data_IF_153533593795
#
_entry.id   IF_153533593795
#
_cell.length_a   1.000
_cell.length_b   1.000
_cell.length_c   1.000
_cell.angle_alpha   90.00
_cell.angle_beta   90.00
_cell.angle_gamma   90.00
#
_symmetry.space_group_name_H-M   'P 1'
#
loop_
_entity.id
_entity.type
_entity.pdbx_description
1 polymer ?
#
# COMPACT_ATOMS: atom_id res chain seq x y z
N UNK A 1 13.73 -48.88 -28.45
CA UNK A 1 14.12 -48.96 -27.08
C UNK A 1 14.27 -46.99 -27.33
N UNK A 2 14.59 -46.24 -28.18
CA UNK A 2 14.61 -44.75 -28.22
C UNK A 2 13.08 -43.97 -27.76
N UNK A 3 12.54 -45.09 -28.39
CA UNK A 3 11.05 -44.14 -28.37
C UNK A 3 10.34 -43.96 -26.65
N UNK A 4 10.50 -45.18 -25.94
CA UNK A 4 10.13 -45.16 -24.20
C UNK A 4 11.58 -43.90 -23.67
N UNK A 5 12.34 -44.20 -23.92
CA UNK A 5 13.25 -42.83 -23.28
C UNK A 5 12.51 -41.55 -23.46
N UNK A 6 11.75 -41.06 -24.92
CA UNK A 6 11.68 -39.83 -25.04
C UNK A 6 10.35 -39.57 -24.33
N UNK A 7 9.34 -40.68 -24.07
CA UNK A 7 8.24 -40.24 -23.19
C UNK A 7 8.47 -40.35 -21.96
N UNK A 8 9.58 -41.45 -21.54
CA UNK A 8 10.00 -41.21 -20.44
C UNK A 8 10.42 -40.21 -19.36
N UNK A 9 11.28 -39.27 -20.45
CA UNK A 9 11.84 -37.36 -20.31
C UNK A 9 10.20 -36.45 -20.14
N UNK A 10 9.52 -36.87 -21.11
CA UNK A 10 8.30 -35.86 -21.09
C UNK A 10 7.53 -36.20 -20.06
N UNK A 11 7.39 -37.43 -19.67
CA UNK A 11 6.67 -37.71 -18.52
C UNK A 11 7.31 -37.16 -16.79
N UNK A 12 8.64 -37.31 -17.48
CA UNK A 12 9.43 -36.74 -15.67
C UNK A 12 9.54 -34.99 -16.23
N UNK A 13 9.29 -34.47 -17.35
CA UNK A 13 9.28 -33.13 -17.30
C UNK A 13 8.11 -32.52 -17.11
N UNK A 14 6.91 -33.39 -17.65
CA UNK A 14 5.53 -32.58 -16.89
C UNK A 14 5.59 -33.33 -15.43
N UNK A 15 5.67 -33.76 -14.62
CA UNK A 15 5.79 -34.58 -13.32
C UNK A 15 6.63 -32.99 -12.65
N UNK A 16 7.97 -32.38 -13.08
CA UNK A 16 8.45 -31.64 -12.29
C UNK A 16 7.54 -30.45 -12.37
N UNK A 17 7.37 -29.90 -14.03
CA UNK A 17 6.50 -28.74 -13.86
C UNK A 17 5.23 -28.99 -12.89
N UNK A 18 4.49 -30.07 -13.18
CA UNK A 18 3.24 -29.87 -11.99
C UNK A 18 3.51 -30.20 -11.01
N UNK A 19 4.76 -30.76 -10.40
CA UNK A 19 5.07 -30.68 -8.84
C UNK A 19 5.31 -29.13 -8.44
N UNK A 20 5.96 -28.39 -9.15
CA UNK A 20 6.59 -27.13 -9.38
C UNK A 20 5.30 -26.30 -9.09
N UNK A 21 4.66 -26.50 -10.04
CA UNK A 21 3.22 -25.52 -10.09
C UNK A 21 2.19 -26.15 -9.13
N UNK A 22 2.07 -26.99 -8.19
CA UNK A 22 1.66 -27.56 -7.26
C UNK A 22 2.49 -27.29 -5.90
N UNK A 23 3.78 -27.03 -6.17
CA UNK A 23 4.08 -26.45 -4.95
C UNK A 23 4.20 -24.65 -4.51
N UNK A 24 4.00 -24.45 -5.71
CA UNK A 24 3.72 -23.08 -5.93
C UNK A 24 2.51 -22.38 -5.59
N UNK A 25 1.51 -23.09 -6.15
CA UNK A 25 -0.02 -23.43 -5.44
C UNK A 25 0.22 -23.67 -4.13
N UNK A 26 0.76 -24.56 -3.29
CA UNK A 26 0.81 -24.96 -2.41
C UNK A 26 1.48 -23.78 -1.37
N UNK A 27 2.20 -23.37 -1.75
CA UNK A 27 3.13 -21.62 -1.34
C UNK A 27 2.15 -20.52 -1.43
N UNK A 28 0.95 -20.45 -2.42
CA UNK A 28 0.77 -19.47 -2.67
C UNK A 28 -1.34 -20.03 -1.59
N UNK A 29 -0.93 -20.97 -1.59
CA UNK A 29 -2.74 -21.55 -0.92
C UNK A 29 -2.08 -21.41 0.54
N UNK A 30 -0.88 -21.65 1.19
CA UNK A 30 -0.90 -21.68 2.45
C UNK A 30 -0.39 -20.45 2.83
N UNK A 31 -0.05 -19.73 2.19
CA UNK A 31 0.13 -18.26 2.34
C UNK A 31 -0.87 -17.16 2.29
N UNK A 32 -2.09 -17.42 1.50
CA UNK A 32 -3.32 -16.74 1.76
C UNK A 32 -3.98 -17.65 2.77
N UNK A 33 -3.90 -18.88 3.00
CA UNK A 33 -4.93 -19.51 4.23
C UNK A 33 -3.92 -18.49 5.74
N UNK A 34 -2.58 -18.74 5.62
CA UNK A 34 -1.71 -17.66 6.67
C UNK A 34 -2.22 -16.58 6.53
N UNK A 35 -2.40 -16.01 5.60
CA UNK A 35 -3.27 -14.60 5.31
C UNK A 35 -4.45 -14.82 5.99
N UNK A 36 -5.20 -15.80 5.59
CA UNK A 36 -6.78 -15.43 6.34
C UNK A 36 -6.80 -16.01 7.98
N UNK A 37 -5.42 -16.72 8.25
CA UNK A 37 -5.43 -17.00 9.75
C UNK A 37 -4.69 -16.26 10.45
N UNK A 38 -3.96 -15.12 9.95
CA UNK A 38 -3.25 -13.88 10.34
C UNK A 38 -4.22 -12.69 10.34
N UNK A 39 -5.63 -13.18 9.66
CA UNK A 39 -6.13 -11.99 9.17
C UNK A 39 -6.62 -11.11 10.61
N UNK A 40 -6.48 -11.42 12.14
CA UNK A 40 -6.55 -10.78 13.04
C UNK A 40 -5.32 -9.70 13.79
N UNK A 41 -4.38 -9.86 12.93
CA UNK A 41 -2.99 -9.16 13.17
C UNK A 41 -2.66 -8.21 12.05
N UNK A 42 -2.41 -7.06 12.35
CA UNK A 42 -1.51 -6.11 11.65
C UNK A 42 -0.24 -6.72 11.37
N UNK A 43 0.17 -7.15 10.12
CA UNK A 43 1.58 -8.31 10.07
C UNK A 43 2.34 -6.89 10.47
N UNK A 44 2.84 -7.45 11.63
CA UNK A 44 4.43 -7.14 12.32
C UNK A 44 5.59 -7.44 11.80
N UNK A 45 5.14 -7.20 10.32
CA UNK A 45 6.37 -7.79 9.19
C UNK A 45 7.65 -8.00 10.14
N UNK A 46 8.86 -9.37 10.27
CA UNK A 46 9.66 -8.92 10.98
C UNK A 46 10.57 -8.41 9.65
N UNK A 47 10.77 -7.69 8.72
CA UNK A 47 10.81 -6.82 7.82
C UNK A 47 10.69 -5.45 8.40
N UNK A 48 9.91 -4.89 9.15
CA UNK A 48 10.08 -4.02 9.62
C UNK A 48 11.16 -3.48 10.27
N UNK A 49 11.67 -4.78 10.89
CA UNK A 49 13.43 -4.61 11.55
C UNK A 49 14.45 -5.06 10.79
N UNK A 50 14.19 -5.45 9.12
CA UNK A 50 15.15 -5.60 8.34
C UNK A 50 15.86 -4.34 8.07
N UNK A 51 15.41 -3.25 8.42
CA UNK A 51 15.48 -1.78 7.78
C UNK A 51 16.30 -1.58 9.09
N UNK A 52 16.25 -1.44 10.32
CA UNK A 52 17.22 -0.90 11.36
C UNK A 52 18.73 -1.39 11.21
N UNK A 53 19.50 -0.33 11.04
CA UNK A 53 20.71 -0.69 10.69
C UNK A 53 20.71 -0.95 9.26
N UNK A 54 20.39 -0.83 8.45
CA UNK A 54 20.88 -0.61 7.08
C UNK A 54 20.76 0.92 6.87
N UNK A 55 21.37 1.76 6.40
CA UNK A 55 21.73 2.97 5.44
C UNK A 55 20.40 3.02 5.06
N UNK A 56 19.43 4.20 5.76
CA UNK A 56 18.64 4.28 4.64
C UNK A 56 19.36 5.35 3.71
N UNK A 57 19.35 4.79 2.72
CA UNK A 57 19.86 5.55 1.51
C UNK A 57 19.11 6.25 1.29
N UNK A 58 18.44 7.60 1.40
CA UNK A 58 17.92 8.55 0.77
C UNK A 58 18.55 8.42 -0.54
N UNK A 59 17.81 7.57 -1.21
CA UNK A 59 18.33 8.01 -2.60
C UNK A 59 18.27 9.15 -2.95
N UNK A 60 19.76 9.34 -4.26
CA UNK A 60 20.12 11.09 -4.34
C UNK A 60 19.00 11.56 -5.28
N UNK A 61 17.96 11.02 -5.64
CA UNK A 61 17.37 11.37 -6.10
C UNK A 61 16.26 13.01 -6.17
N UNK A 62 16.53 12.98 -4.91
CA UNK A 62 16.45 14.83 -4.53
C UNK A 62 18.21 15.57 -4.64
N UNK A 63 18.56 15.40 -5.51
CA UNK A 63 19.55 15.54 -5.78
C UNK A 63 19.00 17.40 -6.96
N UNK A 64 19.51 18.61 -7.21
CA UNK A 64 19.07 19.71 -7.65
C UNK A 64 19.39 19.09 -8.72
N UNK A 65 19.98 17.95 -9.05
CA UNK A 65 19.81 17.83 -10.32
C UNK A 65 19.04 16.92 -11.41
N UNK A 66 18.08 16.38 -10.71
CA UNK A 66 17.52 15.66 -10.51
C UNK A 66 15.87 16.95 -10.25
N UNK A 67 16.23 17.99 -10.37
CA UNK A 67 15.09 19.01 -10.66
C UNK A 67 14.40 18.63 -11.89
N UNK A 68 13.37 18.11 -12.18
CA UNK A 68 12.48 18.05 -12.65
C UNK A 68 12.77 18.56 -14.14
N UNK A 69 13.11 18.06 -15.36
CA UNK A 69 13.20 18.78 -16.65
C UNK A 69 11.34 18.49 -16.97
N UNK A 70 10.74 19.28 -16.11
CA UNK A 70 9.42 20.05 -16.49
C UNK A 70 9.70 20.91 -17.88
N UNK A 71 9.12 20.54 -18.74
CA UNK A 71 8.93 21.89 -19.72
C UNK A 71 8.89 23.01 -19.42
N UNK A 72 9.81 24.30 -19.39
CA UNK A 72 9.42 25.46 -18.74
C UNK A 72 8.40 26.19 -18.43
N UNK A 73 7.25 25.84 -18.95
CA UNK A 73 6.23 26.18 -18.50
C UNK A 73 5.36 25.34 -17.47
N UNK A 74 5.77 24.41 -16.46
CA UNK A 74 5.04 24.40 -15.63
C UNK A 74 5.87 23.98 -14.07
N UNK A 75 7.08 24.26 -14.09
CA UNK A 75 8.30 24.52 -13.34
C UNK A 75 8.09 25.40 -12.03
N UNK A 76 7.66 26.36 -12.34
CA UNK A 76 7.03 27.94 -12.02
C UNK A 76 5.84 26.89 -10.58
N UNK A 77 5.09 25.89 -11.12
CA UNK A 77 3.60 25.78 -10.29
C UNK A 77 3.93 24.51 -9.34
N UNK A 78 5.30 24.04 -9.25
CA UNK A 78 5.91 23.49 -8.43
C UNK A 78 5.99 23.50 -6.86
N UNK A 79 5.61 23.49 -5.46
CA UNK A 79 5.50 24.39 -4.87
C UNK A 79 7.08 23.18 -4.06
N UNK A 80 8.30 23.39 -4.64
CA UNK A 80 9.37 22.37 -3.97
C UNK A 80 9.84 22.41 -2.85
N UNK A 81 8.90 23.36 -1.76
CA UNK A 81 10.00 23.97 -0.67
C UNK A 81 9.93 22.19 0.19
N UNK A 82 9.68 21.24 -0.42
CA UNK A 82 10.54 20.11 0.26
C UNK A 82 11.65 19.88 -0.30
N UNK A 83 13.00 20.19 0.70
CA UNK A 83 14.02 19.33 0.19
C UNK A 83 14.29 18.08 1.10
N UNK A 84 15.38 17.47 0.92
CA UNK A 84 15.96 16.34 1.05
C UNK A 84 16.02 16.54 3.02
N UNK A 85 16.99 17.69 3.43
CA UNK A 85 17.41 17.53 4.88
C UNK A 85 16.06 18.64 5.33
N UNK A 86 14.27 18.81 4.87
CA UNK A 86 13.02 18.82 5.55
C UNK A 86 12.34 17.40 4.76
N UNK A 87 12.60 16.09 4.49
CA UNK A 87 11.79 15.58 4.03
C UNK A 87 11.80 14.24 5.57
N UNK A 88 10.48 13.62 5.65
CA UNK A 88 10.16 13.17 6.68
C UNK A 88 10.95 11.77 6.93
N UNK A 89 11.50 11.34 5.61
CA UNK A 89 13.07 10.36 5.44
C UNK A 89 13.85 10.36 6.36
N UNK A 90 14.52 11.73 6.16
CA UNK A 90 15.50 12.03 6.89
C UNK A 90 15.31 12.41 8.36
N UNK A 91 14.36 12.82 8.62
CA UNK A 91 13.41 12.80 10.21
C UNK A 91 12.99 11.62 11.10
N UNK A 92 12.69 10.72 9.95
CA UNK A 92 12.59 9.15 10.66
C UNK A 92 13.78 8.18 10.56
N UNK A 93 15.19 8.67 10.01
CA UNK A 93 15.97 8.33 9.86
C UNK A 93 17.32 8.20 11.48
N UNK A 94 16.69 10.14 11.65
CA UNK A 94 17.66 11.00 12.68
C UNK A 94 17.35 10.39 14.52
N UNK A 95 15.97 9.78 13.99
CA UNK A 95 15.02 9.12 15.44
C UNK A 95 15.47 8.16 15.53
N UNK A 96 15.56 7.12 13.90
CA UNK A 96 15.87 5.27 13.97
C UNK A 96 17.38 5.24 14.81
N UNK A 97 18.14 6.00 14.64
CA UNK A 97 19.22 6.68 14.93
C UNK A 97 19.37 6.45 16.89
N UNK A 98 18.20 7.65 17.44
CA UNK A 98 18.18 7.93 18.56
C UNK A 98 17.74 6.69 19.36
N UNK A 99 16.47 5.85 18.91
CA UNK A 99 15.99 4.77 18.97
C UNK A 99 17.12 3.76 19.38
N UNK A 100 17.82 3.06 18.19
CA UNK A 100 19.32 1.98 18.28
C UNK A 100 20.12 2.80 19.35
N UNK A 101 20.16 3.84 19.60
CA UNK A 101 21.21 3.96 20.84
C UNK A 101 20.74 3.39 22.17
N UNK A 102 19.32 4.27 22.41
CA UNK A 102 18.68 3.46 23.59
C UNK A 102 18.53 1.81 23.81
N UNK A 103 18.14 1.31 22.62
CA UNK A 103 18.59 0.01 22.75
C UNK A 103 20.27 -0.94 22.67
N UNK A 104 21.18 -0.12 22.37
CA UNK A 104 22.44 -0.44 22.23
C UNK A 104 22.90 -0.19 23.56
N UNK A 105 22.55 1.34 24.92
CA UNK A 105 22.65 1.63 25.98
C UNK A 105 22.72 0.34 26.97
N UNK A 106 22.03 -0.83 26.88
CA UNK A 106 21.79 -1.79 28.17
C UNK A 106 21.07 -1.17 28.83
N UNK A 107 20.57 -0.34 29.30
CA UNK A 107 19.99 0.67 30.02
C UNK A 107 18.51 -0.28 30.45
N UNK A 108 17.90 -0.79 29.63
CA UNK A 108 16.59 -1.46 29.63
C UNK A 108 16.32 -2.95 29.39
N UNK A 109 15.67 -3.76 30.04
CA UNK A 109 16.01 -4.98 30.23
C UNK A 109 14.20 -5.36 29.97
N UNK A 110 13.88 -6.78 29.91
CA UNK A 110 12.66 -7.19 29.34
C UNK A 110 11.42 -6.88 30.37
N UNK A 111 11.91 -7.09 32.00
CA UNK A 111 11.06 -6.44 32.82
C UNK A 111 10.76 -4.98 33.42
N UNK A 112 11.44 -4.36 32.53
CA UNK A 112 11.82 -2.27 32.98
C UNK A 112 12.14 -1.92 31.31
N UNK A 113 11.24 -2.34 30.39
CA UNK A 113 11.64 -1.74 28.68
C UNK A 113 11.07 -0.15 29.10
N UNK A 114 11.90 0.43 27.96
CA UNK A 114 11.30 1.84 27.52
C UNK A 114 10.50 1.88 27.06
N UNK A 115 9.19 2.23 27.04
CA UNK A 115 8.29 3.06 26.26
C UNK A 115 8.30 4.43 25.28
N UNK A 116 8.68 4.34 24.16
CA UNK A 116 8.54 5.78 23.71
C UNK A 116 7.26 5.57 23.10
N UNK A 117 6.32 6.70 23.14
CA UNK A 117 5.17 7.03 22.37
C UNK A 117 5.45 7.78 21.22
N UNK A 118 4.65 7.54 19.89
CA UNK A 118 4.29 8.56 19.05
C UNK A 118 5.92 8.19 18.58
N UNK A 119 7.25 7.89 18.38
CA UNK A 119 8.00 7.91 18.28
C UNK A 119 8.48 8.84 16.98
N UNK A 120 8.00 8.83 16.10
CA UNK A 120 8.08 9.37 14.32
C UNK A 120 6.97 10.88 14.90
N UNK A 121 6.47 11.12 15.87
CA UNK A 121 5.74 12.71 15.84
C UNK A 121 4.49 12.77 14.94
N UNK A 122 3.70 11.47 14.29
CA UNK A 122 3.01 11.50 13.30
C UNK A 122 1.65 10.78 13.67
N UNK A 123 2.10 9.60 14.57
CA UNK A 123 1.07 8.28 14.53
C UNK A 123 0.63 7.38 16.20
N UNK A 124 0.13 9.14 16.86
CA UNK A 124 0.22 9.30 18.35
C UNK A 124 -0.63 8.12 19.28
N UNK A 125 -1.46 7.41 18.66
CA UNK A 125 -2.13 5.77 19.35
C UNK A 125 -0.83 4.85 19.02
N UNK A 126 0.44 5.15 18.56
CA UNK A 126 1.30 3.77 18.78
C UNK A 126 2.59 4.43 20.18
N UNK A 127 3.60 3.48 19.53
CA UNK A 127 4.64 3.20 20.65
C UNK A 127 5.78 2.22 20.13
N UNK A 128 6.57 2.14 20.60
CA UNK A 128 7.82 1.28 20.36
C UNK A 128 8.12 1.11 21.82
N UNK A 129 8.32 -0.18 22.69
CA UNK A 129 9.20 -0.71 23.99
C UNK A 129 10.77 -0.83 23.55
N UNK A 130 11.06 -0.93 23.77
CA UNK A 130 13.11 -0.51 23.60
C UNK A 130 13.75 -1.20 25.23
N UNK A 131 13.98 -2.51 24.81
CA UNK A 131 14.92 -3.40 25.62
C UNK A 131 16.23 -4.23 25.18
N UNK A 132 17.01 -5.04 25.92
CA UNK A 132 17.72 -6.00 25.76
C UNK A 132 17.18 -7.22 26.40
N UNK A 133 18.18 -8.07 25.72
CA UNK A 133 17.95 -9.58 26.41
C UNK A 133 19.14 -10.68 26.39
N UNK A 134 19.70 -10.94 27.34
CA UNK A 134 20.78 -11.79 27.40
C UNK A 134 20.93 -12.90 26.10
N UNK A 135 19.90 -13.73 25.60
CA UNK A 135 19.95 -14.89 24.55
C UNK A 135 18.92 -13.71 23.15
N UNK A 136 18.93 -14.14 22.25
CA UNK A 136 18.19 -13.85 21.37
C UNK A 136 16.39 -14.37 20.98
N UNK A 137 15.77 -13.55 21.68
CA UNK A 137 14.05 -13.98 21.40
C UNK A 137 13.50 -13.22 20.44
N UNK A 138 12.31 -13.95 19.71
CA UNK A 138 10.88 -13.02 19.23
C UNK A 138 9.77 -12.74 20.62
N UNK A 139 9.84 -11.38 20.01
CA UNK A 139 8.61 -10.96 21.02
C UNK A 139 7.23 -11.04 20.52
N UNK A 140 6.28 -11.16 20.94
CA UNK A 140 5.11 -11.58 20.81
C UNK A 140 4.41 -10.12 21.33
N UNK A 141 4.01 -8.97 21.22
CA UNK A 141 3.02 -7.84 21.34
C UNK A 141 1.33 -8.15 21.27
N UNK A 142 0.58 -7.82 22.42
CA UNK A 142 -0.64 -7.81 21.96
C UNK A 142 -1.05 -6.59 22.48
N UNK A 143 -1.79 -5.74 22.20
CA UNK A 143 -2.87 -4.34 22.52
C UNK A 143 -3.78 -5.33 22.88
N UNK A 144 -4.07 -5.14 24.06
CA UNK A 144 -5.67 -5.72 24.40
C UNK A 144 -6.70 -4.68 23.97
N UNK A 145 -7.58 -5.63 23.23
CA UNK A 145 -8.71 -4.98 22.63
C UNK A 145 -9.94 -4.78 24.03
N UNK A 146 -11.41 -4.20 23.63
CA UNK A 146 -12.10 -4.39 24.52
C UNK A 146 -12.95 -5.37 24.27
N UNK A 147 -12.68 -6.35 22.89
CA UNK A 147 -13.47 -7.27 23.20
C UNK A 147 -12.14 -7.82 22.61
N UNK A 148 -11.96 -9.84 22.88
CA UNK A 148 -10.79 -10.74 22.18
C UNK A 148 -10.66 -10.69 20.77
N UNK A 149 -11.43 -10.32 19.84
CA UNK A 149 -11.24 -9.87 19.07
C UNK A 149 -10.80 -8.56 18.32
N UNK A 150 -11.04 -7.67 19.08
CA UNK A 150 -10.22 -6.37 18.70
C UNK A 150 -8.69 -6.13 19.46
N UNK A 151 -8.16 -7.11 20.10
CA UNK A 151 -6.96 -7.75 20.48
C UNK A 151 -5.76 -7.55 18.99
N UNK A 152 -5.06 -6.75 19.23
CA UNK A 152 -4.05 -6.35 17.96
C UNK A 152 -2.74 -7.33 18.47
N UNK A 153 -2.22 -8.22 17.51
CA UNK A 153 -1.06 -9.52 18.21
C UNK A 153 -0.19 -8.90 16.84
N UNK A 154 1.26 -9.07 17.36
CA UNK A 154 2.09 -8.96 16.03
C UNK A 154 3.42 -9.68 16.77
N UNK A 155 4.68 -10.42 15.99
CA UNK A 155 5.57 -11.34 16.57
C UNK A 155 6.65 -10.21 15.97
N UNK A 156 7.58 -10.07 16.79
CA UNK A 156 9.00 -9.09 16.23
C UNK A 156 10.03 -10.91 15.74
N UNK A 157 11.11 -10.48 14.83
CA UNK A 157 12.24 -11.08 14.70
C UNK A 157 12.98 -11.57 15.90
N UNK A 158 13.30 -12.61 15.57
CA UNK A 158 14.59 -12.70 16.40
C UNK A 158 16.28 -11.58 16.88
N UNK A 159 16.08 -11.86 17.97
CA UNK A 159 17.24 -10.66 18.32
C UNK A 159 17.63 -10.29 19.92
N UNK A 160 18.82 -9.83 20.16
CA UNK A 160 18.87 -9.04 21.42
C UNK A 160 18.35 -8.10 22.19
N UNK A 161 18.51 -6.88 21.16
CA UNK A 161 18.33 -5.81 21.45
C UNK A 161 16.77 -6.06 20.66
N UNK A 162 15.95 -5.14 21.23
CA UNK A 162 14.52 -5.04 20.93
C UNK A 162 14.31 -3.85 20.44
N UNK A 163 12.76 -3.73 19.31
CA UNK A 163 12.01 -2.71 19.52
C UNK A 163 10.83 -3.34 18.61
N UNK A 164 10.01 -3.10 19.96
CA UNK A 164 8.85 -4.14 19.60
C UNK A 164 7.38 -2.81 19.72
N UNK A 165 7.09 -2.93 18.48
CA UNK A 165 5.97 -2.00 18.15
C UNK A 165 5.05 -2.32 19.17
N UNK A 166 3.94 -1.21 19.31
CA UNK A 166 2.94 -1.00 19.49
C UNK A 166 2.22 -0.23 19.08
N UNK A 167 1.20 -0.50 18.45
CA UNK A 167 0.24 -0.24 17.55
C UNK A 167 -1.08 -0.72 17.95
N UNK A 168 -2.12 0.54 17.97
CA UNK A 168 -3.75 0.19 17.90
C UNK A 168 -4.06 0.84 18.78
N UNK A 169 -3.63 1.65 20.01
CA UNK A 169 -3.77 1.91 21.31
C UNK A 169 -5.39 2.65 21.48
N UNK A 170 -5.97 2.51 22.06
CA UNK A 170 -7.36 3.43 22.49
C UNK A 170 -7.05 5.13 22.29
N UNK A 171 -7.43 5.95 22.14
CA UNK A 171 -7.37 7.01 22.89
C UNK A 171 -7.73 7.55 24.08
N UNK A 172 -7.12 8.27 24.61
CA UNK A 172 -7.53 9.09 25.88
C UNK A 172 -7.66 7.40 27.02
N UNK A 173 -7.09 6.60 27.24
CA UNK A 173 -6.99 5.27 27.56
C UNK A 173 -5.87 4.89 28.43
N UNK A 174 -5.60 4.37 29.65
CA UNK A 174 -4.64 3.89 30.57
C UNK A 174 -4.41 2.55 29.65
N UNK A 175 -4.20 2.22 28.06
CA UNK A 175 -4.11 0.72 27.50
C UNK A 175 -2.90 0.13 28.52
N UNK A 176 -3.76 -1.19 27.75
CA UNK A 176 -3.01 -3.20 28.46
C UNK A 176 -2.40 -3.67 27.05
N UNK A 177 -1.06 -3.48 27.18
CA UNK A 177 -0.04 -4.13 26.56
C UNK A 177 0.29 -5.26 27.24
N UNK A 178 0.87 -6.73 26.42
CA UNK A 178 0.96 -7.65 26.86
C UNK A 178 2.69 -8.07 25.86
N UNK A 179 3.58 -8.23 26.51
CA UNK A 179 5.22 -8.45 25.71
C UNK A 179 5.23 -9.86 26.30
N UNK A 180 5.72 -10.79 25.45
CA UNK A 180 6.13 -12.20 25.70
C UNK A 180 7.26 -12.33 24.62
N UNK A 181 8.17 -12.95 25.50
CA UNK A 181 9.26 -13.38 25.10
C UNK A 181 9.21 -14.96 24.80
N UNK A 182 9.21 -15.40 23.48
CA UNK A 182 9.00 -16.72 22.57
C UNK A 182 10.41 -17.35 22.44
N UNK A 183 10.31 -18.49 22.84
CA UNK A 183 11.49 -19.60 22.29
C UNK A 183 11.05 -19.93 20.62
N UNK A 184 11.96 -20.72 20.53
CA UNK A 184 12.32 -21.62 18.80
C UNK A 184 11.03 -22.07 18.76
N UNK A 185 10.30 -22.32 19.18
CA UNK A 185 9.09 -23.19 19.16
C UNK A 185 7.90 -22.53 19.22
N UNK A 186 8.01 -21.04 19.32
CA UNK A 186 6.79 -20.16 19.93
C UNK A 186 6.06 -20.33 20.94
N UNK A 187 6.71 -20.80 21.62
CA UNK A 187 6.24 -20.93 23.40
C UNK A 187 6.99 -19.67 24.21
N UNK A 188 5.47 -19.20 24.97
CA UNK A 188 5.94 -18.19 25.64
C UNK A 188 6.69 -18.55 26.96
N UNK A 189 8.48 -18.41 27.07
CA UNK A 189 9.22 -18.31 28.27
C UNK A 189 8.60 -17.24 29.32
N UNK A 190 8.64 -16.22 28.95
CA UNK A 190 8.34 -14.85 29.72
C UNK A 190 7.41 -14.22 29.45
N UNK A 191 6.96 -13.58 30.12
CA UNK A 191 5.48 -12.91 29.93
C UNK A 191 5.70 -11.26 31.13
N UNK A 192 5.24 -10.10 30.11
CA UNK A 192 4.92 -9.05 31.20
C UNK A 192 3.92 -8.19 31.22
N UNK A 193 2.71 -7.19 31.64
CA UNK A 193 1.64 -6.47 31.07
C UNK A 193 2.34 -4.90 31.01
N UNK A 194 2.53 -4.08 29.87
CA UNK A 194 2.88 -2.77 30.30
C UNK A 194 1.46 -1.86 30.28
N UNK A 195 1.46 -0.92 31.14
CA UNK A 195 -0.05 -0.08 30.76
C UNK A 195 0.75 1.05 30.56
N UNK A 196 0.09 1.67 29.58
CA UNK A 196 0.41 2.34 28.68
C UNK A 196 -0.72 3.37 28.09
N UNK A 197 -0.85 5.07 28.43
CA UNK A 197 -1.54 6.32 28.72
C UNK A 197 -1.01 6.77 27.46
N UNK A 198 -2.60 7.25 26.67
CA UNK A 198 -2.49 7.63 25.13
C UNK A 198 -3.32 9.27 26.17
N UNK A 199 -3.20 10.22 24.63
CA UNK A 199 -3.88 11.22 24.43
C UNK A 199 -5.20 11.28 24.21
N UNK A 200 -6.16 12.05 24.14
CA UNK A 200 -7.16 11.99 23.06
C UNK A 200 -7.01 12.23 22.11
N UNK A 201 -8.22 12.15 20.46
CA UNK A 201 -8.57 12.36 19.43
C UNK A 201 -8.42 13.66 19.07
N UNK A 202 -7.92 14.47 18.01
CA UNK A 202 -7.98 15.76 17.52
C UNK A 202 -9.73 16.12 17.57
N UNK A 203 -9.93 17.30 18.07
CA UNK A 203 -11.68 17.56 18.33
C UNK A 203 -12.01 17.41 16.53
N UNK A 204 -11.52 17.29 15.51
CA UNK A 204 -11.85 17.07 14.27
C UNK A 204 -11.87 15.56 14.10
N UNK A 205 -11.44 15.21 14.76
CA UNK A 205 -11.93 13.44 14.53
C UNK A 205 -13.22 13.15 15.60
N UNK A 206 -14.09 13.72 16.53
CA UNK A 206 -14.70 14.04 17.08
C UNK A 206 -16.11 13.29 16.58
N UNK A 207 -16.49 12.22 16.32
CA UNK A 207 -18.06 11.76 15.78
C UNK A 207 -17.42 11.28 14.23
N UNK A 208 -16.34 11.13 14.14
CA UNK A 208 -16.07 10.42 13.07
C UNK A 208 -16.34 9.03 12.28
N UNK A 209 -16.63 7.99 13.07
CA UNK A 209 -17.20 6.85 13.86
C UNK A 209 -18.12 7.17 14.05
N UNK A 210 -19.35 5.91 13.55
CA UNK A 210 -20.47 6.13 14.51
C UNK A 210 -20.93 4.39 14.19
N UNK A 211 -20.90 3.27 14.84
CA UNK A 211 -21.83 1.91 14.85
C UNK A 211 -23.17 2.29 14.74
N UNK A 212 -23.68 1.42 14.14
CA UNK A 212 -25.19 1.31 13.96
C UNK A 212 -25.25 0.07 14.58
N UNK A 213 -24.27 -1.21 14.01
CA UNK A 213 -24.86 -2.58 14.45
C UNK A 213 -23.18 -3.08 13.92
N UNK A 214 -23.11 -3.83 14.89
CA UNK A 214 -21.73 -4.77 15.06
C UNK A 214 -22.18 -6.04 14.83
N UNK A 215 -21.93 -7.12 14.42
CA UNK A 215 -21.35 -8.40 14.40
C UNK A 215 -20.89 -8.85 15.70
N UNK A 216 -19.33 -7.80 15.90
CA UNK A 216 -18.47 -8.34 16.20
C UNK A 216 -17.33 -9.44 15.62
N UNK A 217 -17.90 -9.54 14.50
CA UNK A 217 -16.77 -10.30 13.57
C UNK A 217 -16.29 -9.21 12.61
N UNK A 218 -14.85 -9.72 12.37
CA UNK A 218 -14.10 -8.86 11.10
C UNK A 218 -13.26 -9.49 10.74
N UNK A 219 -13.90 -9.51 9.03
CA UNK A 219 -12.42 -10.37 8.30
C UNK A 219 -10.72 -9.88 8.50
N UNK A 220 -10.85 -8.51 9.09
CA UNK A 220 -9.37 -7.75 8.93
C UNK A 220 -9.33 -6.73 11.01
N UNK A 221 -8.23 -6.95 11.13
CA UNK A 221 -7.92 -6.70 12.54
C UNK A 221 -8.36 -4.96 12.94
N UNK A 222 -8.08 -4.55 11.69
CA UNK A 222 -8.44 -2.93 11.37
C UNK A 222 -8.86 -2.77 10.16
N UNK A 223 -9.83 -1.57 9.78
CA UNK A 223 -9.88 -1.15 8.71
C UNK A 223 -9.93 0.46 8.32
N UNK A 224 -8.87 0.92 7.63
CA UNK A 224 -8.00 1.99 6.93
C UNK A 224 -9.10 2.96 6.53
N UNK A 225 -9.46 4.36 6.83
CA UNK A 225 -10.40 4.96 5.98
C UNK A 225 -9.36 6.40 6.13
N UNK A 226 -9.17 6.68 4.38
CA UNK A 226 -8.62 7.98 3.97
C UNK A 226 -9.18 8.07 2.69
N UNK A 227 -9.18 9.47 2.64
CA UNK A 227 -9.22 10.18 1.33
C UNK A 227 -10.07 11.43 1.58
N UNK A 228 -11.26 11.78 0.64
CA UNK A 228 -11.47 12.89 0.38
C UNK A 228 -12.89 13.14 2.01
N UNK A 229 -13.09 14.41 2.43
CA UNK A 229 -13.98 14.11 3.25
C UNK A 229 -13.76 13.82 4.57
N UNK A 230 -12.17 13.13 4.92
CA UNK A 230 -11.43 12.63 5.91
C UNK A 230 -10.46 13.52 6.45
N UNK A 231 -10.34 14.10 7.62
CA UNK A 231 -9.32 15.33 8.05
C UNK A 231 -8.06 14.64 8.42
N UNK A 232 -7.79 13.76 8.55
CA UNK A 232 -6.72 12.47 9.17
C UNK A 232 -6.95 10.98 8.42
N UNK A 233 -5.80 10.14 7.76
CA UNK A 233 -6.22 8.83 8.33
C UNK A 233 -6.34 8.63 9.43
N UNK A 234 -6.96 7.47 9.24
CA UNK A 234 -7.51 6.22 10.88
C UNK A 234 -7.69 5.36 10.25
N UNK A 235 -7.67 4.52 11.61
CA UNK A 235 -8.32 2.99 11.03
C UNK A 235 -8.84 2.67 12.88
N UNK A 236 -10.21 1.92 12.74
CA UNK A 236 -10.99 1.68 13.26
C UNK A 236 -10.94 -0.02 13.30
N UNK A 237 -10.91 -0.62 14.81
CA UNK A 237 -11.25 -2.08 14.83
C UNK A 237 -12.60 -2.36 14.71
N UNK A 238 -12.56 -3.93 15.35
CA UNK A 238 -14.94 -4.37 15.00
C UNK A 238 -15.73 -3.73 15.46
N UNK A 239 -15.10 -3.21 16.45
CA UNK A 239 -16.01 -2.25 17.93
C UNK A 239 -16.05 -1.13 17.29
N UNK A 240 -16.01 -0.61 16.37
CA UNK A 240 -15.97 0.78 15.71
C UNK A 240 -15.34 1.88 15.86
N UNK A 241 -14.12 1.29 17.29
CA UNK A 241 -13.32 2.00 18.04
C UNK A 241 -11.65 2.44 17.30
N UNK A 242 -11.43 3.88 16.83
CA UNK A 242 -10.52 4.65 16.41
C UNK A 242 -9.03 3.58 17.09
N UNK A 243 -8.17 3.18 16.51
CA UNK A 243 -7.07 2.49 17.26
C UNK A 243 -5.75 3.03 16.49
N UNK A 244 -5.98 3.77 15.46
CA UNK A 244 -4.65 4.19 14.58
C UNK A 244 -5.33 5.57 14.26
N UNK A 245 -4.64 6.85 13.90
CA UNK A 245 -4.35 7.93 12.65
C UNK A 245 -3.21 8.16 12.60
N UNK A 246 -2.88 8.71 11.54
CA UNK A 246 -1.68 9.96 11.28
C UNK A 246 -2.43 11.31 11.36
N UNK A 247 -1.31 11.78 12.26
CA UNK A 247 -1.67 13.21 12.51
C UNK A 247 -1.01 14.28 11.61
N UNK A 248 -1.37 13.88 10.21
CA UNK A 248 -1.35 14.55 9.28
C UNK A 248 -1.82 14.26 8.12
N UNK A 249 -2.03 15.26 7.54
CA UNK A 249 -3.06 15.40 6.54
C UNK A 249 -2.68 15.22 5.22
N UNK A 250 -3.50 14.09 4.64
CA UNK A 250 -3.27 12.91 3.20
C UNK A 250 -3.89 14.59 2.57
N UNK A 251 -3.49 13.85 1.16
CA UNK A 251 -4.21 14.39 -0.02
C UNK A 251 -5.65 13.55 -0.21
N UNK A 252 -6.18 13.98 -1.44
CA UNK A 252 -8.16 13.13 -1.70
C UNK A 252 -7.41 11.74 -1.68
N UNK A 253 -7.02 11.40 -1.60
CA UNK A 253 -6.57 9.70 -2.21
C UNK A 253 -6.05 9.31 -0.93
N UNK A 254 -5.56 9.74 -0.17
CA UNK A 254 -4.91 9.35 0.64
C UNK A 254 -4.10 8.21 1.08
N UNK A 255 -4.40 6.36 1.59
CA UNK A 255 -3.14 5.70 1.95
C UNK A 255 -3.37 4.80 1.05
N UNK A 256 -2.61 3.82 0.39
CA UNK A 256 -2.49 2.63 -0.23
C UNK A 256 -1.50 1.78 0.23
N UNK A 257 -2.27 0.71 0.67
CA UNK A 257 -1.29 -0.26 1.54
C UNK A 257 -0.42 -1.55 0.24
N UNK A 258 0.97 -1.83 1.16
CA UNK A 258 1.63 -2.55 0.06
C UNK A 258 1.80 -4.14 0.80
N UNK A 259 2.57 -4.69 0.32
CA UNK A 259 2.32 -6.44 0.74
C UNK A 259 3.17 -6.38 1.74
N UNK A 260 4.67 -5.51 1.82
CA UNK A 260 5.55 -5.78 2.60
C UNK A 260 4.63 -5.15 4.50
N UNK A 261 3.47 -4.85 3.93
CA UNK A 261 2.76 -3.93 5.24
C UNK A 261 2.74 -3.23 5.76
N UNK A 262 3.77 -2.21 4.84
CA UNK A 262 3.96 -0.55 4.32
C UNK A 262 2.80 -0.07 3.84
N UNK A 263 2.67 1.22 3.53
CA UNK A 263 1.64 1.76 2.84
C UNK A 263 2.02 3.11 2.23
N UNK A 264 1.58 3.41 0.99
CA UNK A 264 2.38 5.09 0.66
C UNK A 264 0.92 5.91 1.15
N UNK A 265 1.89 7.01 1.40
CA UNK A 265 1.01 8.07 1.86
C UNK A 265 1.26 9.22 0.95
N UNK A 266 -0.25 9.58 0.15
CA UNK A 266 0.78 10.91 -0.53
C UNK A 266 -0.31 11.97 0.15
N UNK A 267 0.94 12.62 0.24
CA UNK A 267 1.50 14.16 0.79
C UNK A 267 0.45 15.11 0.42
N UNK A 268 -0.12 16.12 1.70
CA UNK A 268 -0.79 17.28 1.35
C UNK A 268 0.13 18.39 1.04
N UNK A 269 1.43 18.35 1.06
CA UNK A 269 2.16 19.82 0.93
C UNK A 269 2.84 19.77 -0.67
N UNK A 270 3.15 18.77 -1.16
CA UNK A 270 3.93 19.26 -2.20
C UNK A 270 3.03 18.66 -3.74
N UNK A 271 2.33 19.88 -4.34
CA UNK A 271 1.87 19.82 -5.43
C UNK A 271 2.26 20.20 -6.80
N UNK A 272 1.46 19.53 -7.71
CA UNK A 272 1.96 19.95 -9.24
C UNK A 272 0.22 20.27 -9.89
N UNK A 273 0.25 21.41 -10.31
CA UNK A 273 -0.96 22.55 -10.86
C UNK A 273 -1.00 22.47 -12.14
N UNK A 274 -2.62 21.83 -12.41
CA UNK A 274 -2.95 22.53 -13.69
C UNK A 274 -3.79 23.70 -13.61
N UNK A 275 -4.58 23.98 -15.07
CA UNK A 275 -5.11 24.97 -14.83
C UNK A 275 -6.31 24.06 -14.05
N UNK A 276 -6.96 23.20 -13.79
CA UNK A 276 -8.15 22.74 -13.85
C UNK A 276 -7.97 21.87 -12.13
N UNK A 277 -7.05 21.20 -12.05
CA UNK A 277 -6.67 20.66 -10.64
C UNK A 277 -5.46 20.65 -10.15
N UNK A 278 -4.65 19.98 -8.72
CA UNK A 278 -3.56 20.47 -8.27
C UNK A 278 -3.57 18.64 -8.02
N UNK A 279 -2.75 18.11 -8.49
CA UNK A 279 -2.07 16.93 -8.33
C UNK A 279 -0.83 16.49 -7.04
N UNK A 280 -0.98 15.48 -5.74
CA UNK A 280 -0.02 15.84 -5.27
C UNK A 280 1.21 14.93 -5.77
N UNK A 281 2.17 15.78 -5.53
CA UNK A 281 3.72 15.12 -6.08
C UNK A 281 4.35 14.50 -5.61
N UNK A 282 4.43 14.36 -3.90
CA UNK A 282 5.29 13.80 -2.87
C UNK A 282 4.44 12.06 -2.19
N UNK A 283 5.30 11.39 -2.46
CA UNK A 283 4.47 9.98 -1.52
C UNK A 283 5.80 10.15 -0.91
N UNK A 284 5.47 9.48 0.60
CA UNK A 284 5.65 8.96 1.25
C UNK A 284 5.66 6.98 1.27
N UNK A 285 6.41 5.86 1.88
CA UNK A 285 6.42 4.92 1.74
C UNK A 285 6.68 4.86 3.43
N UNK A 286 5.44 4.55 4.12
CA UNK A 286 5.15 4.47 5.73
C UNK A 286 4.99 3.34 6.17
N UNK A 287 5.95 2.76 7.34
CA UNK A 287 4.86 2.15 8.46
C UNK A 287 3.62 2.96 9.18
N UNK A 288 3.04 1.82 10.05
CA UNK A 288 2.23 1.94 10.91
C UNK A 288 2.58 2.65 12.04
N UNK A 289 4.35 3.04 12.90
CA UNK A 289 4.61 3.30 13.01
C UNK A 289 4.66 5.11 13.21
N UNK A 290 4.23 5.59 11.95
CA UNK A 290 4.81 6.88 11.19
C UNK A 290 6.06 6.83 10.86
N UNK A 291 6.92 5.93 10.94
CA UNK A 291 8.24 6.02 10.10
C UNK A 291 8.30 6.19 8.80
N UNK A 292 8.55 7.03 7.90
CA UNK A 292 9.23 7.05 6.67
C UNK A 292 10.31 6.63 6.16
N UNK A 293 10.45 5.17 5.45
CA UNK A 293 11.56 4.50 4.83
C UNK A 293 11.74 5.14 3.78
N UNK A 294 10.88 5.72 2.70
CA UNK A 294 11.26 6.03 1.31
C UNK A 294 10.17 6.66 1.65
N UNK A 295 11.37 8.18 0.16
CA UNK A 295 10.47 9.55 -0.55
C UNK A 295 10.64 8.96 -2.21
N UNK A 296 8.91 9.20 -2.62
CA UNK A 296 9.20 9.35 -4.25
C UNK A 296 8.32 11.20 -4.72
N UNK A 297 8.89 10.80 -5.98
CA UNK A 297 8.32 12.42 -6.52
C UNK A 297 8.32 11.78 -7.73
N UNK A 298 6.51 12.10 -8.20
CA UNK A 298 5.87 12.03 -9.19
C UNK A 298 5.63 13.43 -10.13
N UNK A 299 6.55 13.75 -11.06
CA UNK A 299 6.87 14.71 -11.86
C UNK A 299 5.35 15.48 -11.90
N UNK A 300 4.38 14.96 -12.12
CA UNK A 300 2.84 15.61 -13.00
C UNK A 300 2.06 15.06 -11.31
N UNK A 301 2.60 14.75 -10.67
CA UNK A 301 1.34 14.19 -9.59
C UNK A 301 0.90 12.83 -9.71
N UNK A 302 -0.25 12.79 -8.50
CA UNK A 302 -0.97 11.55 -8.36
C UNK A 302 -2.38 11.92 -8.40
N UNK A 303 -3.27 10.76 -8.84
CA UNK A 303 -3.98 10.71 -8.71
C UNK A 303 -5.08 9.52 -8.89
N UNK A 304 -6.28 9.46 -7.99
CA UNK A 304 -7.08 7.86 -7.80
C UNK A 304 -6.33 6.65 -7.10
N UNK A 305 -5.46 6.08 -8.12
CA UNK A 305 -5.37 4.73 -7.81
C UNK A 305 -3.56 4.94 -7.72
N UNK A 306 -2.84 3.68 -6.49
CA UNK A 306 -1.57 3.76 -6.73
C UNK A 306 -1.33 2.20 -6.10
N UNK A 307 -0.84 1.28 -7.25
CA UNK A 307 -1.23 -0.27 -6.97
C UNK A 307 0.71 -0.82 -6.67
N UNK A 308 0.70 -1.63 -5.47
CA UNK A 308 1.98 -2.66 -6.45
C UNK A 308 1.98 -3.24 -7.76
N UNK A 309 2.54 -3.64 -8.35
CA UNK A 309 2.68 -4.48 -9.79
C UNK A 309 2.84 -5.60 -9.04
N UNK A 310 4.04 -5.84 -8.24
CA UNK A 310 3.83 -7.23 -7.65
C UNK A 310 4.63 -7.50 -6.11
N UNK A 311 3.99 -8.26 -5.68
CA UNK A 311 4.58 -7.91 -4.14
C UNK A 311 6.16 -7.66 -4.32
N UNK A 312 6.27 -6.41 -3.29
CA UNK A 312 7.81 -6.13 -3.06
C UNK A 312 8.04 -5.09 -4.42
N UNK A 313 7.45 -5.07 -5.34
CA UNK A 313 7.61 -4.88 -7.08
C UNK A 313 7.42 -3.33 -7.10
N UNK A 314 7.34 -3.10 -8.60
CA UNK A 314 7.61 -1.51 -9.00
C UNK A 314 6.06 -0.51 -8.91
N UNK A 315 6.02 0.63 -8.59
CA UNK A 315 4.40 0.86 -8.32
C UNK A 315 4.32 1.57 -9.44
N UNK A 316 2.66 0.88 -9.73
CA UNK A 316 1.55 1.87 -11.26
C UNK A 316 1.17 2.70 -10.43
N UNK A 317 1.16 3.62 -10.57
CA UNK A 317 0.63 5.22 -10.59
C UNK A 317 -0.20 5.93 -11.67
N UNK A 318 -1.75 6.21 -11.17
CA UNK A 318 -2.04 7.03 -12.24
C UNK A 318 -1.69 8.44 -11.75
N UNK A 319 -1.32 9.20 -13.01
CA UNK A 319 -0.69 10.79 -12.99
C UNK A 319 -1.69 11.34 -14.27
N UNK A 320 -0.67 12.24 -14.63
CA UNK A 320 -1.42 13.00 -15.55
C UNK A 320 -0.37 13.64 -16.89
N UNK A 321 -0.79 14.23 -17.97
CA UNK A 321 0.20 15.04 -18.84
C UNK A 321 0.35 15.99 -18.47
N UNK A 322 -0.66 16.86 -18.02
CA UNK A 322 -0.71 17.83 -17.39
C UNK A 322 -0.35 19.10 -18.80
N UNK A 323 -0.81 18.72 -19.68
CA UNK A 323 -0.28 19.43 -20.93
C UNK A 323 -1.51 20.32 -21.79
N UNK A 324 -2.09 19.07 -22.49
CA UNK A 324 -3.58 20.09 -22.71
C UNK A 324 -4.82 18.67 -21.89
N UNK A 325 -4.16 17.57 -20.93
CA UNK A 325 -5.36 16.84 -20.48
C UNK A 325 -4.79 16.49 -18.94
N UNK A 326 -5.43 15.92 -18.08
CA UNK A 326 -5.43 15.45 -17.01
C UNK A 326 -6.13 14.37 -17.32
N UNK A 327 -5.72 13.66 -15.62
CA UNK A 327 -6.05 11.96 -15.91
C UNK A 327 -6.03 11.24 -16.84
N UNK A 328 -5.09 11.28 -17.41
CA UNK A 328 -4.67 10.55 -18.27
C UNK A 328 -3.65 9.45 -18.62
N UNK A 329 -2.52 9.24 -17.76
CA UNK A 329 -1.58 8.32 -18.00
C UNK A 329 -1.12 7.77 -16.93
N UNK A 330 -0.94 6.63 -17.39
CA UNK A 330 0.15 5.85 -16.21
C UNK A 330 1.55 5.49 -16.06
N UNK A 331 1.84 5.38 -15.04
CA UNK A 331 3.37 5.20 -14.94
C UNK A 331 3.79 4.00 -14.31
N UNK A 332 5.17 2.96 -14.72
CA UNK A 332 5.69 2.43 -13.74
C UNK A 332 6.76 3.20 -13.12
N UNK A 333 6.97 3.13 -12.11
CA UNK A 333 7.86 3.70 -10.64
C UNK A 333 9.00 2.40 -10.68
N UNK A 334 10.00 2.64 -10.86
CA UNK A 334 10.78 1.56 -9.65
C UNK A 334 10.91 1.99 -8.60
N UNK A 335 10.36 1.19 -7.55
CA UNK A 335 10.43 1.50 -6.20
C UNK A 335 11.68 1.74 -5.77
N UNK A 336 13.17 0.67 -6.03
CA UNK A 336 13.92 0.61 -5.77
C UNK A 336 15.06 2.31 -6.10
N UNK A 337 15.15 2.86 -7.09
CA UNK A 337 15.29 3.83 -8.26
C UNK A 337 15.02 5.24 -7.92
N UNK A 338 13.35 5.05 -7.94
CA UNK A 338 12.40 6.24 -7.86
C UNK A 338 12.35 6.39 -10.10
N UNK A 339 13.02 5.59 -10.00
CA UNK A 339 13.19 6.08 -11.88
C UNK A 339 11.58 5.68 -12.56
N UNK A 340 10.98 5.75 -13.76
CA UNK A 340 9.75 5.54 -14.01
C UNK A 340 10.33 5.09 -15.42
N UNK A 341 10.14 3.84 -14.97
CA UNK A 341 10.77 2.60 -16.18
C UNK A 341 9.78 2.41 -17.32
N UNK A 342 8.45 2.70 -17.22
CA UNK A 342 7.43 2.66 -18.13
C UNK A 342 6.52 3.57 -18.18
N UNK A 343 5.51 3.89 -19.37
CA UNK A 343 4.73 4.69 -19.14
C UNK A 343 3.74 4.94 -20.78
N UNK A 344 2.76 4.66 -20.37
CA UNK A 344 0.93 5.06 -21.19
C UNK A 344 0.31 6.29 -20.98
N UNK A 345 0.88 7.13 -22.04
CA UNK A 345 -0.49 8.20 -22.53
C UNK A 345 -1.77 7.89 -23.03
N UNK A 346 -3.02 8.16 -22.10
CA UNK A 346 -4.19 7.61 -23.12
C UNK A 346 -4.49 7.89 -24.85
N UNK A 347 -3.55 9.40 -24.81
CA UNK A 347 -3.40 9.58 -26.40
C UNK A 347 -3.01 8.65 -27.03
N UNK A 348 -1.16 8.20 -26.92
CA UNK A 348 -0.86 7.04 -27.54
C UNK A 348 -1.93 5.78 -28.20
N UNK A 349 -2.94 5.03 -27.09
CA UNK A 349 -3.81 4.37 -26.78
C UNK A 349 -4.78 4.45 -27.85
N UNK A 350 -5.60 5.50 -27.69
CA UNK A 350 -6.48 5.74 -28.22
C UNK A 350 -6.22 7.10 -29.35
N UNK A 351 -5.15 7.43 -29.25
CA UNK A 351 -5.38 8.72 -30.18
C UNK A 351 -6.05 9.84 -30.13
N UNK A 352 -6.14 10.77 -30.87
CA UNK A 352 -6.74 12.71 -30.35
C UNK A 352 -8.23 12.29 -30.64
N UNK A 353 -9.19 11.44 -31.62
CA UNK A 353 -10.53 11.33 -31.46
C UNK A 353 -11.58 11.19 -30.54
N UNK A 354 -11.03 11.05 -29.77
CA UNK A 354 -12.08 10.81 -28.03
C UNK A 354 -11.81 12.12 -27.33
N UNK A 355 -10.77 13.15 -27.89
CA UNK A 355 -10.28 14.32 -26.67
C UNK A 355 -11.31 15.39 -26.83
N UNK A 356 -11.81 15.29 -27.72
CA UNK A 356 -12.97 16.85 -28.40
C UNK A 356 -13.08 18.08 -27.62
N UNK A 357 -11.90 18.27 -27.18
CA UNK A 357 -11.31 19.80 -26.46
C UNK A 357 -11.74 19.61 -25.10
N UNK A 358 -11.81 17.83 -24.22
CA UNK A 358 -11.74 18.11 -23.03
C UNK A 358 -10.97 17.76 -22.28
N UNK A 359 -10.41 18.75 -21.56
CA UNK A 359 -9.22 18.44 -20.67
C UNK A 359 -9.11 17.04 -20.13
N UNK A 360 -10.71 17.12 -19.32
CA UNK A 360 -10.51 15.72 -18.63
C UNK A 360 -10.84 14.60 -19.12
N UNK A 361 -10.29 14.48 -20.12
CA UNK A 361 -11.22 12.99 -21.75
C UNK A 361 -11.06 11.81 -21.30
N UNK A 362 -10.42 11.27 -20.36
CA UNK A 362 -10.03 9.76 -20.29
C UNK A 362 -10.87 9.49 -18.54
N UNK A 363 -10.15 10.18 -17.59
CA UNK A 363 -10.32 10.33 -16.17
C UNK A 363 -9.87 8.71 -16.00
N UNK A 364 -8.99 8.50 -16.01
CA UNK A 364 -8.81 6.98 -15.71
C UNK A 364 -8.79 7.33 -14.21
N UNK A 365 -9.10 6.04 -13.79
CA UNK A 365 -9.44 5.85 -11.93
C UNK A 365 -9.63 4.93 -11.65
N UNK A 366 -8.86 3.69 -12.30
CA UNK A 366 -8.45 2.62 -11.54
C UNK A 366 -7.03 1.71 -12.67
N UNK A 367 -6.50 1.34 -11.86
CA UNK A 367 -5.72 -0.10 -12.63
C UNK A 367 -5.42 -1.02 -11.94
N UNK A 368 -5.29 -2.55 -12.46
CA UNK A 368 -5.20 -3.69 -11.61
C UNK A 368 -3.84 -4.32 -12.40
N UNK A 369 -2.81 -4.94 -12.30
CA UNK A 369 -2.01 -5.55 -13.13
C UNK A 369 -1.88 -6.78 -12.80
N UNK A 370 -2.14 -8.04 -13.68
CA UNK A 370 -1.62 -9.47 -14.28
C UNK A 370 -0.73 -9.47 -14.33
N UNK A 371 0.06 -10.72 -13.63
CA UNK A 371 1.35 -11.46 -13.61
C UNK A 371 1.29 -12.26 -14.85
N UNK A 372 0.26 -13.25 -14.80
CA UNK A 372 0.22 -14.54 -15.55
C UNK A 372 0.53 -13.81 -16.84
N UNK A 373 -0.18 -13.04 -17.61
CA UNK A 373 0.14 -12.66 -18.90
C UNK A 373 0.32 -11.21 -19.32
N UNK A 374 1.19 -10.60 -18.17
CA UNK A 374 1.90 -9.19 -18.14
C UNK A 374 0.73 -8.06 -18.56
N UNK A 375 -0.58 -8.15 -18.25
CA UNK A 375 -1.51 -7.27 -18.91
C UNK A 375 -1.82 -6.50 -17.64
N UNK A 376 -2.66 -5.02 -18.30
CA UNK A 376 -3.25 -4.14 -17.13
C UNK A 376 -4.68 -4.25 -17.72
N UNK A 377 -5.61 -3.91 -16.57
CA UNK A 377 -6.47 -3.76 -16.64
C UNK A 377 -6.97 -2.12 -16.24
N UNK A 378 -7.63 -0.54 -16.81
CA UNK A 378 -7.40 -0.06 -16.88
C UNK A 378 -9.08 0.43 -16.60
N UNK A 379 -9.73 1.31 -15.89
CA UNK A 379 -10.95 2.44 -16.01
C UNK A 379 -10.92 3.48 -16.75
N UNK A 380 -10.85 4.00 -17.65
CA UNK A 380 -11.49 5.65 -18.61
C UNK A 380 -13.02 5.66 -18.34
N UNK A 381 -13.00 6.21 -17.08
CA UNK A 381 -14.46 6.46 -16.75
C UNK A 381 -15.53 7.19 -18.20
N UNK A 382 -14.54 8.43 -18.53
CA UNK A 382 -15.40 9.10 -19.78
C UNK A 382 -15.54 8.46 -20.86
N UNK A 383 -14.80 7.50 -21.18
CA UNK A 383 -14.74 6.60 -21.98
C UNK A 383 -15.94 5.48 -22.28
N UNK A 384 -16.39 5.49 -20.92
CA UNK A 384 -17.80 4.44 -20.39
C UNK A 384 -17.01 2.87 -20.43
N UNK A 385 -15.39 2.77 -20.65
CA UNK A 385 -14.89 1.64 -20.86
C UNK A 385 -14.00 0.57 -20.02
N UNK A 386 -14.25 -0.51 -19.52
CA UNK A 386 -12.85 -0.92 -19.11
C UNK A 386 -12.07 -1.92 -20.53
N UNK A 387 -10.92 -1.56 -20.08
CA UNK A 387 -9.20 -1.98 -21.00
C UNK A 387 -8.62 -2.84 -20.42
N UNK A 388 -8.42 -3.94 -21.30
CA UNK A 388 -7.33 -4.73 -20.96
C UNK A 388 -6.11 -4.75 -22.29
N UNK A 389 -4.71 -4.41 -21.71
CA UNK A 389 -4.00 -4.50 -22.48
C UNK A 389 -2.87 -4.75 -22.17
N UNK A 390 -1.73 -4.98 -22.71
CA UNK A 390 -0.36 -5.50 -22.47
C UNK A 390 0.46 -4.52 -21.87
N UNK A 391 0.75 -4.77 -21.23
CA UNK A 391 1.36 -3.62 -19.84
C UNK A 391 3.36 -3.01 -21.18
N UNK A 392 3.68 -4.40 -21.43
CA UNK A 392 5.00 -3.73 -22.36
C UNK A 392 5.11 -3.71 -23.42
N UNK A 393 3.97 -4.02 -24.33
CA UNK A 393 4.04 -3.60 -25.60
C UNK A 393 2.55 -2.65 -25.80
N UNK A 394 2.24 -2.23 -24.86
CA UNK A 394 0.32 -0.97 -24.94
C UNK A 394 -0.43 -1.92 -26.24
N UNK A 395 -0.59 -2.85 -26.10
CA UNK A 395 -1.46 -3.35 -27.85
C UNK A 395 -2.74 -3.92 -26.59
N UNK A 396 -3.83 -3.32 -26.89
CA UNK A 396 -5.45 -3.79 -26.40
C UNK A 396 -5.25 -5.24 -27.07
N UNK A 397 -5.62 -5.81 -25.30
CA UNK A 397 -6.29 -7.24 -25.53
C UNK A 397 -7.63 -7.52 -25.99
N UNK A 398 -8.34 -6.46 -25.26
CA UNK A 398 -10.25 -6.37 -25.52
C UNK A 398 -10.67 -4.93 -24.51
N UNK A 399 -11.75 -4.69 -25.22
CA UNK A 399 -12.98 -3.22 -24.41
C UNK A 399 -14.12 -3.90 -23.98
N UNK A 400 -14.34 -4.05 -22.91
CA UNK A 400 -16.02 -3.86 -22.38
C UNK A 400 -16.14 -2.29 -22.26
N UNK A 401 -17.18 -2.41 -23.27
CA UNK A 401 -17.97 -0.88 -23.54
C UNK A 401 -19.16 -1.56 -24.47
N UNK A 402 -20.39 -0.12 -23.89
CA UNK A 402 -21.40 -0.14 -25.04
C UNK A 402 -20.43 -0.12 -26.43
N UNK A 403 -20.78 -1.25 -27.45
CA UNK A 403 -20.57 -1.57 -28.85
C UNK A 403 -20.46 -0.43 -29.65
N UNK A 404 -21.89 0.91 -29.67
CA UNK A 404 -22.12 2.19 -29.99
C UNK A 404 -20.72 3.26 -29.91
N UNK A 405 -20.02 3.01 -28.48
CA UNK A 405 -19.10 4.26 -28.26
C UNK A 405 -18.05 3.68 -29.38
N UNK A 406 -17.57 2.87 -29.35
CA UNK A 406 -16.50 2.22 -30.35
C UNK A 406 -16.54 2.28 -32.54
N UNK A 407 -18.00 1.82 -32.82
CA UNK A 407 -18.35 1.50 -33.95
C UNK A 407 -18.19 2.42 -34.78
N UNK A 408 -16.88 1.90 -35.85
CA UNK A 408 -16.65 1.98 -36.84
C UNK A 408 -15.65 3.06 -37.26
N UNK A 409 -14.69 2.56 -35.63
CA UNK A 409 -13.63 3.02 -35.47
C UNK A 409 -12.34 1.88 -35.26
N UNK A 410 -11.35 2.10 -35.62
CA UNK A 410 -10.50 0.84 -35.62
C UNK A 410 -10.00 -0.43 -34.26
N UNK A 411 -10.93 0.38 -33.52
CA UNK A 411 -11.27 0.10 -32.18
C UNK A 411 -11.99 -0.99 -31.56
N UNK A 412 -13.50 -1.21 -32.52
CA UNK A 412 -14.59 -1.56 -32.85
C UNK A 412 -13.88 -3.83 -32.71
N UNK A 413 -12.99 -4.29 -33.10
CA UNK A 413 -12.60 -5.36 -33.25
C UNK A 413 -11.93 -5.74 -32.31
N UNK A 414 -11.64 -4.50 -31.05
CA UNK A 414 -11.79 -5.22 -29.62
C UNK A 414 -12.49 -5.30 -28.37
N UNK A 415 -13.67 -5.11 -29.18
CA UNK A 415 -14.85 -4.63 -28.24
C UNK A 415 -15.79 -5.70 -28.01
N UNK A 416 -15.62 -6.26 -26.75
CA UNK A 416 -16.43 -7.92 -26.06
C UNK A 416 -17.87 -7.63 -26.84
N UNK A 417 -18.08 -8.89 -27.05
CA UNK A 417 -20.18 -8.93 -27.63
C UNK A 417 -20.34 -9.36 -26.34
N UNK A 418 -21.34 -9.24 -25.65
CA UNK A 418 -21.89 -9.83 -24.70
C UNK A 418 -22.54 -10.93 -25.19
N UNK A 419 -23.17 -12.27 -24.10
CA UNK A 419 -24.11 -12.85 -24.56
C UNK A 419 -25.40 -13.07 -24.61
N UNK A 420 -25.64 -12.37 -24.01
CA UNK A 420 -27.34 -12.06 -23.56
C UNK A 420 -27.25 -10.57 -23.29
N UNK A 421 -28.55 -9.74 -24.08
CA UNK A 421 -29.02 -8.04 -23.52
C UNK A 421 -28.64 -8.12 -22.03
N UNK A 422 -28.00 -7.04 -22.01
CA UNK A 422 -27.71 -6.66 -20.29
C UNK A 422 -27.49 -5.01 -20.33
N UNK A 423 -27.51 -4.18 -18.89
CA UNK A 423 -27.73 -2.97 -19.00
C UNK A 423 -25.74 -2.63 -18.90
N UNK A 424 -25.38 -1.49 -19.73
CA UNK A 424 -24.29 -1.21 -20.23
C UNK A 424 -23.64 -0.03 -18.93
N UNK A 425 -22.73 -0.51 -17.92
CA UNK A 425 -22.46 0.83 -17.30
C UNK A 425 -21.96 2.26 -18.03
N UNK A 426 -21.83 3.02 -17.46
CA UNK A 426 -21.84 4.38 -17.53
C UNK A 426 -20.97 5.15 -16.69
N UNK A 427 -19.69 5.71 -16.71
CA UNK A 427 -18.95 6.20 -15.30
C UNK A 427 -18.37 5.67 -14.64
N UNK A 428 -18.27 4.36 -15.00
CA UNK A 428 -17.99 3.68 -13.67
C UNK A 428 -16.48 3.75 -13.03
N UNK A 429 -16.38 3.92 -11.82
CA UNK A 429 -14.80 4.46 -11.02
C UNK A 429 -14.31 3.41 -10.55
N UNK A 430 -14.02 1.83 -10.69
CA UNK A 430 -13.77 0.54 -10.90
C UNK A 430 -13.95 -0.54 -11.41
N UNK A 431 -12.99 -0.84 -12.09
CA UNK A 431 -12.88 -2.33 -12.85
C UNK A 431 -11.78 -3.36 -12.06
N UNK A 432 -12.14 -4.53 -12.03
CA UNK A 432 -11.54 -5.57 -11.66
C UNK A 432 -11.99 -6.83 -12.49
N UNK A 433 -10.31 -7.77 -12.53
CA UNK A 433 -11.14 -9.51 -13.07
C UNK A 433 -11.10 -10.26 -11.84
N UNK A 434 -12.57 -10.87 -11.78
CA UNK A 434 -12.53 -11.98 -10.85
C UNK A 434 -12.24 -12.84 -11.67
N UNK A 435 -11.16 -13.58 -10.38
CA UNK A 435 -10.09 -14.70 -11.38
C UNK A 435 -10.97 -16.38 -10.45
N UNK A 436 -11.87 -15.88 -9.26
CA UNK A 436 -12.49 -17.19 -9.41
C UNK A 436 -13.84 -17.73 -9.45
N UNK A 437 -13.99 -18.87 -9.62
CA UNK A 437 -15.64 -18.86 -9.64
C UNK A 437 -16.39 -19.09 -8.73
N UNK A 438 -15.53 -18.84 -7.06
CA UNK A 438 -15.73 -18.85 -5.83
C UNK A 438 -16.82 -17.37 -5.91
N UNK A 439 -16.57 -16.14 -6.71
CA UNK A 439 -17.11 -15.19 -6.35
C UNK A 439 -19.03 -15.01 -7.48
N UNK A 440 -18.96 -16.27 -8.20
CA UNK A 440 -20.12 -16.40 -8.74
C UNK A 440 -20.90 -17.17 -8.10
N UNK A 441 -20.48 -18.37 -6.59
CA UNK A 441 -21.62 -18.73 -5.77
C UNK A 441 -21.81 -17.75 -4.41
N UNK A 442 -21.49 -16.87 -4.67
CA UNK A 442 -22.02 -15.62 -3.45
C UNK A 442 -22.60 -14.64 -3.74
N UNK A 443 -23.39 -14.85 -5.24
CA UNK A 443 -24.05 -14.06 -5.58
C UNK A 443 -25.67 -14.65 -6.06
#
# INVERSE_FOLDING_TARGET
MKAKKKWMFLGLTVLVVVAAGLGYWKRIGIRNTLYRMLDKQIPLTGDVYGYYGQEVKVKENLNEETSFQMEDSYADKIDTTITKESSMVDTSWQIDQQIEAEVQSGAYTFEEPEVIMDPYQISPLTGVAVFQTDEEYRVRVTVKGKTKEADITGVTVKAKGHRVPIIGLYPKTENSVKLELLDDNDQTIKEMELKVQTDGLPEEMDDMVSVEKSSGESAYGLTIISGQGVYYPFAYDVNGDIRWYLNHRTSTYGVFQLSNGNYIMQDNYGYVSSVTKSFPAVLYEMDYLGRAVQMYLVPHGTHHEIIEKEPDGNLLILTSTLQDHVDDKIIELDRKSGEIVNSLEMTELFGNDYTEDVIDWAHLNTVSYQAEDDTILISPRNLNSGVKLNWTTHEIVWILANPEVFKGTKYEKYVLTPDSDFLWHYRQHTVCLLYTSDAADEL
#
